data_IF_657954235052
#
_entry.id   IF_657954235052
#
_cell.length_a   1.000
_cell.length_b   1.000
_cell.length_c   1.000
_cell.angle_alpha   90.00
_cell.angle_beta   90.00
_cell.angle_gamma   90.00
#
_symmetry.space_group_name_H-M   'P 1'
#
loop_
_entity.id
_entity.type
_entity.pdbx_description
1 polymer ?
#
# COMPACT_ATOMS: atom_id res chain seq x y z
N UNK A 1 19.93 -22.44 -3.73
CA UNK A 1 18.89 -22.07 -4.04
C UNK A 1 19.20 -20.40 -3.74
N UNK A 2 18.87 -19.97 -4.82
CA UNK A 2 18.80 -18.55 -5.36
C UNK A 2 17.20 -17.81 -4.36
N UNK A 3 17.46 -17.07 -3.31
CA UNK A 3 16.57 -16.31 -2.70
C UNK A 3 15.63 -15.19 -3.49
N UNK A 4 14.40 -15.66 -4.03
CA UNK A 4 14.04 -15.04 -4.86
C UNK A 4 13.59 -12.94 -4.15
N UNK A 5 14.56 -12.27 -4.63
CA UNK A 5 14.47 -10.25 -4.42
C UNK A 5 12.97 -10.76 -4.20
N UNK A 6 12.24 -10.21 -3.21
CA UNK A 6 10.99 -9.61 -3.12
C UNK A 6 11.11 -8.35 -3.47
N UNK A 7 10.31 -7.99 -4.60
CA UNK A 7 10.30 -6.69 -5.16
C UNK A 7 9.63 -5.69 -4.73
N UNK A 8 10.31 -4.36 -4.18
CA UNK A 8 9.87 -3.40 -3.37
C UNK A 8 8.83 -2.82 -3.82
N UNK A 9 7.81 -2.57 -2.76
CA UNK A 9 6.69 -1.71 -2.98
C UNK A 9 6.75 -0.28 -2.69
N UNK A 10 6.73 0.52 -3.39
CA UNK A 10 7.35 1.97 -2.41
C UNK A 10 5.73 2.21 -2.18
N UNK A 11 4.70 1.77 -2.54
CA UNK A 11 3.60 2.68 -1.95
C UNK A 11 3.53 1.93 -0.39
N UNK A 12 2.91 3.08 0.48
CA UNK A 12 2.91 2.77 1.87
C UNK A 12 1.46 2.72 2.62
N UNK A 13 1.31 1.71 3.45
CA UNK A 13 -0.06 1.80 4.39
C UNK A 13 -0.42 3.89 4.92
N UNK A 14 -1.58 4.25 4.47
CA UNK A 14 -1.42 5.34 4.45
C UNK A 14 -1.28 6.69 3.51
N UNK A 15 -0.80 5.93 2.14
CA UNK A 15 -0.79 7.00 1.10
C UNK A 15 -1.93 6.83 0.29
N UNK A 16 -2.49 7.99 -0.27
CA UNK A 16 -3.65 8.28 -1.01
C UNK A 16 -3.50 7.68 -2.28
N UNK A 17 -4.40 6.68 -3.04
CA UNK A 17 -3.98 6.33 -4.29
C UNK A 17 -5.26 6.25 -4.84
N UNK A 18 -4.77 6.50 -6.83
CA UNK A 18 -6.31 6.81 -7.52
C UNK A 18 -5.83 5.48 -8.61
N UNK A 19 -6.52 4.23 -8.39
CA UNK A 19 -6.37 3.27 -9.46
C UNK A 19 -6.83 3.88 -11.10
N UNK A 20 -5.89 3.09 -11.67
CA UNK A 20 -5.27 3.64 -13.06
C UNK A 20 -6.11 2.89 -14.25
N UNK A 21 -6.01 1.31 -13.73
CA UNK A 21 -6.56 0.78 -14.62
C UNK A 21 -7.55 -0.41 -13.96
N UNK A 22 -8.46 -1.30 -14.55
CA UNK A 22 -9.30 -2.11 -14.30
C UNK A 22 -10.58 -1.38 -14.15
N UNK A 23 -11.72 -2.42 -13.42
CA UNK A 23 -12.74 -1.93 -13.46
C UNK A 23 -13.30 -0.90 -11.92
N UNK A 24 -12.43 -0.63 -11.32
CA UNK A 24 -12.53 0.89 -10.62
C UNK A 24 -11.66 1.54 -11.28
N UNK A 25 -10.98 1.56 -12.26
CA UNK A 25 -10.51 2.82 -12.93
C UNK A 25 -10.74 4.20 -12.81
N UNK A 26 -10.06 5.39 -11.90
CA UNK A 26 -10.59 6.40 -11.59
C UNK A 26 -10.88 6.32 -9.98
N UNK A 27 -11.39 5.54 -9.24
CA UNK A 27 -11.49 5.75 -7.80
C UNK A 27 -10.29 5.59 -7.14
N UNK A 28 -10.37 6.94 -6.05
CA UNK A 28 -9.44 6.96 -5.15
C UNK A 28 -9.67 6.41 -3.36
N UNK A 29 -8.62 6.71 -3.26
CA UNK A 29 -9.10 6.09 -1.53
C UNK A 29 -7.55 5.56 -0.61
N UNK A 30 -7.22 5.88 0.21
CA UNK A 30 -6.41 5.40 1.42
C UNK A 30 -5.79 4.12 1.21
N UNK A 31 -4.47 3.67 1.23
CA UNK A 31 -3.81 2.55 1.77
C UNK A 31 -4.32 2.06 2.64
N UNK A 32 -5.08 1.40 3.40
CA UNK A 32 -4.93 0.56 4.40
C UNK A 32 -4.28 -0.84 4.62
N UNK A 33 -3.39 -1.52 3.73
CA UNK A 33 -2.71 -2.45 3.89
C UNK A 33 -1.50 -2.78 2.79
N UNK A 34 -0.40 -3.10 2.84
CA UNK A 34 0.10 -3.60 1.75
C UNK A 34 0.73 -4.95 1.76
N UNK A 35 0.46 -5.79 0.71
CA UNK A 35 0.77 -7.22 1.02
C UNK A 35 1.98 -7.82 0.10
N UNK A 36 3.22 -7.25 0.13
CA UNK A 36 4.63 -7.07 -0.24
C UNK A 36 4.61 -8.39 -1.18
N UNK A 37 4.39 -9.33 -0.63
CA UNK A 37 4.91 -10.50 -1.22
C UNK A 37 4.08 -10.82 -2.83
N UNK A 38 2.99 -10.40 -2.57
CA UNK A 38 2.08 -10.49 -3.83
C UNK A 38 2.15 -9.47 -4.63
N UNK A 39 2.75 -8.20 -3.91
CA UNK A 39 3.11 -6.90 -4.51
C UNK A 39 1.04 -6.07 -4.89
N UNK A 40 0.36 -6.13 -3.89
CA UNK A 40 -0.86 -6.03 -4.10
C UNK A 40 -0.96 -4.84 -2.63
N UNK A 41 -1.92 -4.03 -2.74
CA UNK A 41 -2.49 -2.99 -1.94
C UNK A 41 -4.44 -3.23 -1.54
N UNK A 42 -3.91 -3.40 -0.29
CA UNK A 42 -5.58 -3.16 -0.65
C UNK A 42 -6.39 -1.06 0.06
N UNK A 43 -6.89 -0.55 -0.66
CA UNK A 43 -7.42 0.83 -0.99
C UNK A 43 -9.01 0.74 -0.45
N UNK A 44 -9.26 1.55 0.57
CA UNK A 44 -10.35 1.67 1.27
C UNK A 44 -11.49 2.20 0.34
N UNK A 45 -12.51 1.46 0.37
CA UNK A 45 -13.41 1.95 -0.80
C UNK A 45 -13.37 1.42 -1.81
N UNK A 46 -12.72 1.00 -2.24
CA UNK A 46 -12.00 0.61 -3.53
C UNK A 46 -11.74 -1.43 -3.71
N UNK A 47 -12.22 -1.61 -5.28
CA UNK A 47 -12.06 -3.12 -5.02
C UNK A 47 -13.03 -3.46 -4.40
N UNK A 48 -14.41 -3.52 -4.12
CA UNK A 48 -14.98 -3.93 -3.35
C UNK A 48 -15.64 -5.46 -4.00
N UNK A 49 -15.68 -6.65 -3.06
CA UNK A 49 -16.38 -7.75 -3.41
C UNK A 49 -17.47 -8.20 -2.48
N UNK A 50 -18.03 -8.69 -3.30
CA UNK A 50 -18.81 -9.76 -1.65
C UNK A 50 -18.61 -10.94 -2.28
N UNK A 51 -17.82 -11.49 -0.82
CA UNK A 51 -18.00 -12.38 -0.17
C UNK A 51 -18.80 -13.41 0.34
N UNK A 52 -19.24 -14.49 -0.43
CA UNK A 52 -19.70 -15.58 0.15
C UNK A 52 -19.35 -15.91 1.32
N UNK A 53 -20.07 -16.12 2.02
CA UNK A 53 -19.02 -16.67 3.70
C UNK A 53 -19.83 -17.69 4.25
N UNK A 54 -19.92 -19.11 4.17
CA UNK A 54 -20.27 -20.49 4.33
C UNK A 54 -20.41 -19.81 6.12
N UNK A 55 -22.07 -20.67 6.15
CA UNK A 55 -22.68 -20.44 7.99
C UNK A 55 -21.57 -21.34 8.84
N UNK A 56 -21.06 -21.11 9.58
CA UNK A 56 -20.60 -21.65 10.67
C UNK A 56 -21.07 -22.13 11.79
N UNK A 57 -22.18 -22.94 11.84
CA UNK A 57 -22.88 -23.15 13.10
C UNK A 57 -21.67 -23.48 14.43
N UNK A 58 -21.75 -22.62 15.22
CA UNK A 58 -20.83 -22.61 15.92
C UNK A 58 -21.66 -22.92 17.28
N UNK A 59 -21.52 -24.35 18.34
CA UNK A 59 -22.38 -24.46 19.43
C UNK A 59 -23.83 -24.63 19.45
N UNK A 60 -24.72 -24.64 18.37
CA UNK A 60 -25.73 -25.16 18.00
C UNK A 60 -26.67 -23.78 18.81
N UNK A 61 -26.27 -22.82 18.61
CA UNK A 61 -27.17 -21.44 18.79
C UNK A 61 -27.20 -21.01 17.58
N UNK A 62 -28.59 -20.19 17.24
CA UNK A 62 -28.99 -19.20 16.14
C UNK A 62 -27.90 -17.92 15.61
N UNK A 63 -26.46 -17.96 15.83
CA UNK A 63 -25.90 -17.01 15.67
C UNK A 63 -24.91 -17.44 14.22
N UNK A 64 -25.94 -17.90 13.21
CA UNK A 64 -25.27 -17.88 11.60
C UNK A 64 -25.24 -16.55 11.27
N UNK A 65 -23.66 -16.79 11.51
CA UNK A 65 -22.68 -15.15 10.80
C UNK A 65 -22.41 -15.81 9.75
N UNK A 66 -23.50 -16.43 8.86
CA UNK A 66 -23.06 -16.24 7.08
C UNK A 66 -23.72 -15.38 6.44
N UNK A 67 -23.14 -14.89 5.46
CA UNK A 67 -24.11 -14.13 4.30
C UNK A 67 -23.06 -13.69 3.27
N UNK A 68 -23.68 -12.17 2.97
CA UNK A 68 -22.68 -11.59 1.75
C UNK A 68 -21.98 -10.52 3.08
N UNK A 69 -20.23 -10.64 2.49
CA UNK A 69 -19.92 -10.10 3.14
C UNK A 69 -19.42 -8.60 2.13
N UNK A 70 -19.42 -7.30 2.44
CA UNK A 70 -18.51 -6.95 1.62
C UNK A 70 -17.44 -6.24 1.76
N UNK A 71 -16.13 -6.83 1.11
CA UNK A 71 -14.72 -6.08 1.72
C UNK A 71 -14.01 -5.77 0.56
N UNK A 72 -12.72 -5.42 0.85
CA UNK A 72 -12.02 -4.64 -0.08
C UNK A 72 -11.24 -5.53 -0.86
N UNK A 73 -10.81 -6.00 -1.91
CA UNK A 73 -9.81 -7.17 -2.45
C UNK A 73 -8.79 -6.67 -3.02
N UNK A 74 -6.99 -7.30 -2.88
CA UNK A 74 -6.14 -6.41 -3.09
C UNK A 74 -6.23 -6.26 -4.78
N UNK A 75 -5.25 -5.16 -4.80
CA UNK A 75 -5.01 -4.69 -6.01
C UNK A 75 -3.78 -4.52 -6.54
N UNK A 76 -2.92 -5.16 -7.41
CA UNK A 76 -2.14 -4.77 -8.13
C UNK A 76 -1.41 -3.90 -7.86
N UNK A 77 -0.01 -3.32 -7.17
CA UNK A 77 0.70 -2.19 -7.01
C UNK A 77 0.62 -1.33 -8.87
N UNK A 78 0.98 -1.78 -9.37
CA UNK A 78 0.76 -1.32 -10.63
C UNK A 78 -0.52 -0.67 -11.51
N UNK A 79 -1.57 -1.33 -10.86
CA UNK A 79 -3.25 -0.78 -11.06
C UNK A 79 -3.21 1.05 -10.37
N UNK A 80 -2.25 1.08 -9.62
CA UNK A 80 -2.48 2.29 -8.83
C UNK A 80 -1.29 3.14 -9.32
N UNK A 81 -1.60 4.60 -8.39
CA UNK A 81 -0.92 5.79 -8.23
C UNK A 81 -0.90 6.52 -7.10
N UNK A 82 0.00 7.42 -6.88
CA UNK A 82 -0.17 7.95 -5.76
C UNK A 82 -0.95 9.33 -6.47
N UNK A 83 -1.48 10.18 -5.68
CA UNK A 83 -2.65 11.25 -5.58
C UNK A 83 -1.50 12.55 -5.12
N UNK A 84 -1.62 13.39 -5.95
CA UNK A 84 -0.86 14.90 -5.68
C UNK A 84 -1.53 15.86 -6.21
N UNK A 85 -2.08 16.67 -5.08
CA UNK A 85 -3.00 17.26 -5.75
C UNK A 85 -3.96 16.62 -6.47
N UNK A 86 -4.30 17.49 -7.47
CA UNK A 86 -5.31 17.07 -8.85
C UNK A 86 -4.70 15.91 -9.44
N UNK A 87 -3.78 15.50 -9.57
CA UNK A 87 -3.44 14.32 -10.30
C UNK A 87 -2.88 13.22 -9.49
N UNK A 88 -1.95 12.40 -10.38
CA UNK A 88 -1.26 11.59 -10.12
C UNK A 88 -0.03 11.48 -10.14
N UNK A 89 0.71 10.48 -9.94
CA UNK A 89 2.84 10.63 -9.75
C UNK A 89 3.06 9.22 -9.39
N UNK A 90 4.60 9.35 -9.71
CA UNK A 90 4.64 7.73 -9.35
C UNK A 90 5.81 8.61 -8.20
N UNK A 91 6.50 7.21 -7.58
CA UNK A 91 7.43 7.66 -6.38
C UNK A 91 8.41 7.46 -6.83
N UNK A 92 9.64 8.40 -6.60
CA UNK A 92 10.98 8.30 -7.12
C UNK A 92 11.87 8.48 -5.71
N UNK A 93 13.04 7.97 -6.09
CA UNK A 93 13.79 8.37 -4.44
C UNK A 93 15.13 9.34 -4.83
N UNK A 94 15.01 10.44 -3.53
CA UNK A 94 16.34 10.87 -3.10
C UNK A 94 17.11 10.50 -1.97
N UNK A 95 18.60 9.94 -2.12
CA UNK A 95 19.21 10.09 -1.37
C UNK A 95 19.97 11.60 -0.46
N UNK A 96 19.30 11.82 0.67
CA UNK A 96 20.13 12.46 1.50
C UNK A 96 21.12 12.46 2.23
N UNK A 97 22.05 13.44 2.26
CA UNK A 97 23.00 12.71 3.44
C UNK A 97 22.53 13.08 5.27
N UNK A 98 23.07 12.57 5.77
CA UNK A 98 22.31 12.54 7.25
C UNK A 98 23.45 12.63 8.29
N UNK A 99 23.38 13.42 9.28
CA UNK A 99 25.15 13.06 10.16
C UNK A 99 23.79 12.28 11.29
N UNK A 100 24.60 10.93 11.47
CA UNK A 100 24.17 10.27 12.99
C UNK A 100 25.47 9.83 13.99
N UNK A 101 25.01 10.12 15.18
CA UNK A 101 25.37 9.80 15.96
C UNK A 101 26.29 8.69 16.53
N UNK A 102 27.29 8.26 16.66
CA UNK A 102 27.23 6.64 17.24
C UNK A 102 27.48 6.81 19.22
N UNK A 103 26.95 6.15 19.32
CA UNK A 103 27.39 5.48 20.95
C UNK A 103 28.71 6.18 21.84
N UNK A 104 29.06 6.20 21.21
CA UNK A 104 30.32 6.99 21.43
C UNK A 104 30.76 8.48 21.75
N UNK A 105 29.71 8.86 21.21
CA UNK A 105 29.81 10.35 20.89
C UNK A 105 30.40 10.92 19.70
N UNK A 106 30.87 10.26 18.66
CA UNK A 106 31.35 10.26 17.55
C UNK A 106 30.03 10.46 16.41
N UNK A 107 30.22 11.22 15.15
CA UNK A 107 29.77 11.44 14.50
C UNK A 107 29.95 10.83 13.06
N UNK A 108 29.13 10.46 12.19
CA UNK A 108 29.45 9.62 10.70
C UNK A 108 28.30 10.35 9.67
N UNK A 109 28.56 10.14 8.73
CA UNK A 109 27.64 10.83 7.65
C UNK A 109 27.16 9.41 7.05
N UNK A 110 25.75 9.19 6.61
CA UNK A 110 25.30 8.50 6.10
C UNK A 110 24.26 9.22 5.17
N UNK A 111 23.65 7.96 4.62
CA UNK A 111 22.96 8.54 3.79
C UNK A 111 21.29 7.27 3.83
N UNK A 112 19.80 8.78 3.45
CA UNK A 112 19.02 8.20 3.63
C UNK A 112 17.99 8.31 2.51
N UNK A 113 16.83 7.31 2.01
CA UNK A 113 16.43 7.33 0.52
C UNK A 113 15.38 8.03 0.94
N UNK A 114 14.48 8.93 0.86
CA UNK A 114 13.28 9.81 0.99
C UNK A 114 12.60 9.38 -0.55
N UNK A 115 11.59 8.92 0.16
CA UNK A 115 10.50 9.05 -1.06
C UNK A 115 10.00 10.51 -1.54
N UNK A 116 9.88 10.72 -2.94
CA UNK A 116 9.59 12.09 -3.55
C UNK A 116 8.45 11.74 -4.91
N UNK A 117 7.63 12.61 -4.83
CA UNK A 117 7.00 12.38 -6.18
C UNK A 117 8.11 12.62 -7.25
N UNK A 118 8.01 12.07 -8.30
CA UNK A 118 8.50 12.25 -9.68
C UNK A 118 7.95 13.74 -10.49
N UNK A 119 6.72 13.60 -10.04
CA UNK A 119 5.97 15.01 -10.96
C UNK A 119 6.40 16.25 -10.21
N UNK A 120 6.90 16.32 -8.98
CA UNK A 120 7.10 17.75 -8.64
C UNK A 120 8.30 17.88 -7.87
N UNK A 121 9.26 16.71 -7.50
CA UNK A 121 10.48 16.55 -6.81
C UNK A 121 9.99 16.93 -5.23
N UNK A 122 9.04 16.83 -4.56
CA UNK A 122 8.77 17.11 -3.65
C UNK A 122 8.60 15.90 -2.66
N UNK A 123 9.16 15.83 -1.53
CA UNK A 123 9.07 15.12 -0.80
C UNK A 123 7.53 14.23 -0.42
N UNK A 124 7.24 13.11 -0.03
CA UNK A 124 6.26 12.66 0.35
C UNK A 124 6.06 12.04 1.59
#
# INVERSE_FOLDING_TARGET
>A
MAKQKKAAVNIKKGDQVRVISGKDKGAEGKVISVLREEQRVIVEGVNRIKKHTKVVNQGGRAGSTGGIITAEAPIHVSNVMLVEGDGVTRIGFRRDEVTKRRPDGSTYTATRSVRVSRKSGKEI
#
